data_IF_827506936685
#
_entry.id   IF_827506936685
#
_cell.length_a   1.000
_cell.length_b   1.000
_cell.length_c   1.000
_cell.angle_alpha   90.00
_cell.angle_beta   90.00
_cell.angle_gamma   90.00
#
_symmetry.space_group_name_H-M   'P 1'
#
loop_
_entity.id
_entity.type
_entity.pdbx_description
1 polymer ?
#
# COMPACT_ATOMS: atom_id res chain seq x y z
N UNK A 1 -3.18 30.19 -8.72
CA UNK A 1 -4.46 28.68 -8.42
C UNK A 1 -4.12 27.36 -9.63
N UNK A 2 -3.42 27.92 -10.78
CA UNK A 2 -3.39 26.53 -12.08
C UNK A 2 -2.30 26.20 -11.60
N UNK A 3 -0.74 26.28 -11.60
CA UNK A 3 0.04 25.84 -10.99
C UNK A 3 -0.28 24.44 -10.05
N UNK A 4 -1.04 25.43 -8.78
CA UNK A 4 -1.44 24.04 -7.28
C UNK A 4 -2.12 22.90 -7.72
N UNK A 5 -3.59 23.38 -8.90
CA UNK A 5 -4.66 22.30 -9.49
C UNK A 5 -3.77 21.43 -10.68
N UNK A 6 -2.51 21.53 -11.02
CA UNK A 6 -1.95 20.89 -11.84
C UNK A 6 -1.04 19.82 -10.88
N UNK A 7 -0.28 20.72 -9.97
CA UNK A 7 0.34 19.61 -8.81
C UNK A 7 -0.49 18.49 -8.43
N UNK A 8 -1.47 19.13 -7.80
CA UNK A 8 -2.31 18.24 -7.55
C UNK A 8 -2.88 17.37 -8.18
N UNK A 9 -3.33 17.24 -9.63
CA UNK A 9 -3.38 16.35 -10.36
C UNK A 9 -2.63 15.56 -10.46
N UNK A 10 -1.56 16.01 -10.78
CA UNK A 10 -0.09 15.34 -11.00
C UNK A 10 0.09 14.31 -9.87
N UNK A 11 0.76 14.93 -8.85
CA UNK A 11 0.64 13.75 -7.74
C UNK A 11 -0.52 12.84 -7.44
N UNK A 12 -1.85 12.73 -7.77
CA UNK A 12 -2.75 12.07 -7.48
C UNK A 12 -2.89 11.35 -8.78
N UNK A 13 -2.32 11.50 -9.80
CA UNK A 13 -2.47 10.34 -10.79
C UNK A 13 -1.07 9.42 -10.73
N UNK A 14 0.14 10.16 -10.32
CA UNK A 14 0.95 9.69 -9.80
C UNK A 14 0.92 8.51 -8.85
N UNK A 15 0.28 8.79 -7.71
CA UNK A 15 -0.11 8.12 -6.59
C UNK A 15 -1.25 6.98 -7.29
N UNK A 16 -2.19 7.29 -8.06
CA UNK A 16 -3.02 5.99 -8.82
C UNK A 16 -2.25 5.10 -9.22
N UNK A 17 -1.20 5.62 -10.06
CA UNK A 17 -0.55 4.83 -10.95
C UNK A 17 0.53 3.70 -10.04
N UNK A 18 1.46 4.40 -9.25
CA UNK A 18 2.14 3.58 -8.39
C UNK A 18 1.53 2.57 -7.49
N UNK A 19 -0.24 3.04 -7.26
CA UNK A 19 -0.85 1.79 -5.92
C UNK A 19 -0.99 0.71 -7.06
N UNK A 20 -1.91 1.16 -8.32
CA UNK A 20 -1.93 0.10 -9.49
C UNK A 20 -0.89 -0.66 -10.00
N UNK A 21 0.22 -0.84 -10.00
CA UNK A 21 1.07 -1.40 -10.52
C UNK A 21 1.65 -2.17 -9.21
N UNK A 22 1.80 -1.46 -7.60
CA UNK A 22 2.20 -2.41 -6.65
C UNK A 22 0.92 -3.58 -6.33
N UNK A 23 -0.05 -2.78 -6.36
CA UNK A 23 -1.36 -4.05 -6.30
C UNK A 23 -1.23 -5.58 -7.21
N UNK A 24 -0.96 -4.79 -8.67
CA UNK A 24 -0.83 -5.99 -9.47
C UNK A 24 0.04 -6.56 -9.02
N UNK A 25 1.96 -6.02 -8.72
CA UNK A 25 2.84 -6.71 -8.43
C UNK A 25 2.39 -7.96 -6.93
N UNK A 26 1.51 -7.48 -6.13
CA UNK A 26 1.24 -8.18 -5.03
C UNK A 26 0.44 -9.39 -5.63
N UNK A 27 -1.08 -9.22 -6.26
CA UNK A 27 -1.43 -10.06 -6.71
C UNK A 27 -0.58 -11.07 -7.47
N UNK A 28 0.17 -10.87 -8.41
CA UNK A 28 1.32 -12.15 -9.14
C UNK A 28 1.85 -12.57 -7.96
N UNK A 29 2.68 -11.46 -6.89
CA UNK A 29 3.40 -12.52 -5.95
C UNK A 29 2.42 -13.59 -5.38
N UNK A 30 1.29 -13.10 -4.62
CA UNK A 30 0.33 -14.20 -4.35
C UNK A 30 -0.05 -15.38 -4.77
N UNK A 31 -0.87 -15.55 -6.46
CA UNK A 31 -0.28 -16.80 -7.37
C UNK A 31 0.77 -17.79 -6.98
N UNK A 32 2.07 -16.89 -7.59
CA UNK A 32 3.26 -17.52 -7.81
C UNK A 32 3.88 -18.15 -6.51
N UNK A 33 3.99 -17.52 -5.30
CA UNK A 33 4.25 -18.40 -3.95
C UNK A 33 3.39 -18.01 -2.91
N UNK A 34 2.42 -18.88 -2.66
CA UNK A 34 1.01 -19.12 -2.06
C UNK A 34 1.92 -19.37 -0.69
N UNK A 35 2.55 -18.59 0.05
CA UNK A 35 3.09 -18.45 1.79
C UNK A 35 1.74 -17.54 2.68
N UNK A 36 2.46 -17.57 3.77
CA UNK A 36 1.78 -16.87 5.21
C UNK A 36 2.48 -15.13 4.18
N UNK A 37 3.67 -15.13 3.69
CA UNK A 37 4.37 -13.55 4.32
C UNK A 37 3.31 -12.75 2.72
N UNK A 38 3.14 -13.71 1.57
CA UNK A 38 2.27 -13.25 0.26
C UNK A 38 1.11 -12.88 0.80
N UNK A 39 0.34 -13.53 1.33
CA UNK A 39 -0.87 -13.17 2.12
C UNK A 39 -1.07 -12.06 3.18
N UNK A 40 -0.03 -11.77 3.94
CA UNK A 40 -0.01 -10.39 4.63
C UNK A 40 0.70 -9.25 3.67
N UNK A 41 1.32 -9.23 2.85
CA UNK A 41 1.80 -8.20 1.54
C UNK A 41 0.35 -7.68 1.03
N UNK A 42 -0.35 -8.82 0.50
CA UNK A 42 -1.34 -8.73 -0.43
C UNK A 42 -2.57 -7.87 0.42
N UNK A 43 -2.88 -8.25 1.67
CA UNK A 43 -3.77 -7.74 2.82
C UNK A 43 -3.48 -6.73 3.25
N UNK A 44 -2.05 -6.52 3.43
CA UNK A 44 -1.59 -4.58 3.65
C UNK A 44 -1.57 -3.86 2.62
N UNK A 45 -1.36 -4.10 1.54
CA UNK A 45 -1.40 -3.50 -0.22
C UNK A 45 -2.98 -3.40 -0.42
N UNK A 46 -3.64 -4.04 -0.28
CA UNK A 46 -5.19 -4.66 -0.37
C UNK A 46 -5.83 -3.49 0.22
N UNK A 47 -5.57 -3.42 1.82
CA UNK A 47 -6.06 -2.40 2.51
C UNK A 47 -5.82 -1.04 2.85
N UNK A 48 -4.39 -0.79 1.99
CA UNK A 48 -3.80 0.17 1.67
C UNK A 48 -4.49 1.18 0.38
N UNK A 49 -4.89 0.00 -0.42
CA UNK A 49 -5.56 0.77 -1.63
C UNK A 49 -7.00 0.96 -1.75
N UNK A 50 -7.81 0.35 -0.56
CA UNK A 50 -8.96 0.73 0.11
C UNK A 50 -9.01 2.18 0.88
N UNK A 51 -7.93 2.30 1.60
CA UNK A 51 -8.08 3.67 2.52
C UNK A 51 -7.36 4.78 1.46
N UNK A 52 -7.06 4.39 0.45
CA UNK A 52 -6.35 5.37 -1.08
C UNK A 52 -7.84 5.77 -1.15
N UNK A 53 -8.47 4.77 -1.65
CA UNK A 53 -10.18 4.96 -2.37
C UNK A 53 -11.27 5.51 -1.49
N UNK A 54 -11.76 5.08 -0.74
CA UNK A 54 -12.17 5.67 0.72
C UNK A 54 -11.79 7.38 1.33
N UNK A 55 -10.21 7.21 1.73
CA UNK A 55 -9.64 8.74 1.85
C UNK A 55 -10.30 9.88 0.49
N UNK A 56 -10.19 9.53 -0.51
CA UNK A 56 -10.26 10.33 -1.81
C UNK A 56 -11.86 10.88 -1.79
N UNK A 57 -12.80 9.79 -1.53
CA UNK A 57 -14.22 10.14 -1.40
C UNK A 57 -14.63 10.96 -0.23
N UNK A 58 -13.85 10.59 0.91
CA UNK A 58 -14.23 11.61 2.24
C UNK A 58 -13.53 13.02 1.84
N UNK A 59 -12.62 12.82 1.53
CA UNK A 59 -12.28 14.54 1.32
C UNK A 59 -12.75 15.58 0.52
N UNK A 60 -13.32 14.43 -0.75
CA UNK A 60 -14.26 15.14 -1.26
C UNK A 60 -15.96 16.19 -0.63
N UNK A 61 -16.10 15.25 0.27
CA UNK A 61 -17.21 15.59 1.26
C UNK A 61 -17.27 16.38 2.58
N UNK A 62 -15.41 15.90 2.97
CA UNK A 62 -14.98 16.64 4.07
C UNK A 62 -15.12 18.33 3.52
N UNK A 63 -14.00 18.51 1.80
CA UNK A 63 -13.94 19.83 1.72
C UNK A 63 -15.51 20.77 1.16
N UNK A 64 -16.59 19.99 1.65
CA UNK A 64 -17.93 20.53 1.27
C UNK A 64 -18.31 21.09 2.97
N UNK A 65 -17.80 20.34 3.87
CA UNK A 65 -18.36 20.85 5.19
C UNK A 65 -17.59 21.59 6.00
N UNK A 66 -16.42 21.86 5.59
CA UNK A 66 -15.39 22.75 6.32
C UNK A 66 -13.95 22.57 6.09
N UNK A 67 -13.26 23.24 6.55
CA UNK A 67 -11.49 23.40 6.62
C UNK A 67 -11.13 22.20 8.04
N UNK A 68 -12.06 22.20 8.87
CA UNK A 68 -12.24 21.60 10.16
C UNK A 68 -12.05 20.09 9.74
N UNK A 69 -12.63 19.46 9.46
CA UNK A 69 -13.45 18.14 8.98
C UNK A 69 -12.34 17.24 8.19
N UNK A 70 -12.20 18.73 7.18
CA UNK A 70 -10.86 18.44 5.99
C UNK A 70 -9.45 17.76 6.52
N UNK A 71 -9.20 18.81 8.02
CA UNK A 71 -8.31 18.57 8.39
C UNK A 71 -8.15 17.08 9.11
N UNK A 72 -9.57 17.18 9.84
CA UNK A 72 -9.57 15.75 10.46
C UNK A 72 -9.26 14.28 9.93
N UNK A 73 -10.03 14.47 8.44
CA UNK A 73 -10.16 13.14 7.77
C UNK A 73 -8.69 13.12 7.32
N UNK A 74 -8.45 14.66 6.46
CA UNK A 74 -6.55 13.84 6.31
C UNK A 74 -5.77 13.25 7.64
N UNK A 75 -5.68 13.49 9.00
CA UNK A 75 -5.04 13.06 10.18
C UNK A 75 -5.50 11.44 10.24
N UNK A 76 -6.87 11.66 10.04
CA UNK A 76 -7.38 10.08 10.18
C UNK A 76 -7.11 9.07 8.79
N UNK A 77 -7.04 9.77 7.47
CA UNK A 77 -6.43 8.90 6.60
C UNK A 77 -4.70 8.70 6.68
N UNK A 78 -4.43 9.41 7.25
CA UNK A 78 -2.49 9.72 7.22
C UNK A 78 -2.27 8.43 8.28
N UNK A 79 -2.78 8.03 9.47
CA UNK A 79 -3.04 7.07 10.42
C UNK A 79 -3.29 5.95 9.88
N UNK A 80 -4.22 5.58 8.77
CA UNK A 80 -4.80 4.24 8.29
C UNK A 80 -3.29 3.79 7.21
N UNK A 81 -3.06 4.96 6.51
CA UNK A 81 -2.04 4.63 5.28
C UNK A 81 -0.88 4.40 6.27
N UNK A 82 -0.32 4.91 7.32
CA UNK A 82 0.45 4.66 8.06
C UNK A 82 0.29 3.35 8.58
N UNK A 83 -0.82 2.36 8.75
CA UNK A 83 -0.75 0.77 9.39
C UNK A 83 -0.86 0.31 8.36
N UNK A 84 -1.32 0.19 7.32
CA UNK A 84 -1.67 0.01 6.07
C UNK A 84 -0.32 -0.37 5.63
N UNK A 85 0.96 0.33 5.32
CA UNK A 85 2.31 0.45 4.82
C UNK A 85 2.97 -0.28 5.43
N UNK A 86 2.72 -0.18 7.48
CA UNK A 86 3.57 -1.34 7.92
C UNK A 86 3.40 -2.44 8.18
N UNK A 87 1.85 -2.73 7.52
CA UNK A 87 1.28 -4.44 7.41
C UNK A 87 1.90 -4.81 6.27
N UNK A 88 2.16 -4.23 5.23
CA UNK A 88 2.79 -4.63 3.54
C UNK A 88 4.34 -4.76 4.05
N UNK A 89 4.89 -3.66 4.97
CA UNK A 89 6.20 -3.61 5.09
C UNK A 89 6.83 -4.89 6.06
N UNK A 90 5.94 -5.33 7.59
CA UNK A 90 6.26 -6.21 7.68
C UNK A 90 6.00 -7.78 6.75
N UNK A 91 5.37 -7.73 6.09
CA UNK A 91 4.92 -8.61 5.00
C UNK A 91 6.45 -8.89 4.30
N UNK A 92 6.79 -7.93 3.57
CA UNK A 92 7.93 -8.42 2.82
C UNK A 92 9.34 -8.44 3.70
N UNK A 93 9.41 -7.78 4.77
CA UNK A 93 10.32 -8.23 5.40
C UNK A 93 10.40 -10.10 5.76
N UNK A 94 9.13 -10.37 6.03
CA UNK A 94 8.98 -11.48 6.22
C UNK A 94 9.53 -12.89 4.94
N UNK A 95 8.86 -12.56 4.01
CA UNK A 95 9.04 -12.64 2.80
C UNK A 95 10.45 -12.83 2.08
N UNK A 96 11.17 -12.05 2.15
CA UNK A 96 12.89 -11.26 2.21
C UNK A 96 13.42 -12.66 2.76
N UNK A 97 12.83 -12.75 4.25
CA UNK A 97 13.97 -13.93 5.32
C UNK A 97 13.74 -15.27 4.48
N UNK A 98 12.86 -15.45 4.28
CA UNK A 98 11.59 -17.16 3.93
C UNK A 98 12.46 -17.58 2.93
N UNK A 99 12.54 -16.17 1.89
CA UNK A 99 13.88 -16.45 0.83
C UNK A 99 15.39 -16.57 0.61
N UNK A 100 15.70 -16.15 1.71
CA UNK A 100 16.91 -16.15 1.79
C UNK A 100 16.86 -17.89 2.93
N UNK A 101 16.36 -18.13 3.80
CA UNK A 101 16.42 -19.11 4.17
C UNK A 101 16.48 -20.22 3.55
N UNK A 102 15.42 -20.26 2.62
CA UNK A 102 15.16 -21.48 1.77
C UNK A 102 16.84 -21.47 0.65
N UNK A 103 17.00 -20.78 0.11
CA UNK A 103 18.63 -20.79 -0.36
C UNK A 103 19.60 -21.28 0.15
N UNK A 104 19.53 -21.01 1.60
CA UNK A 104 20.59 -21.82 2.51
C UNK A 104 20.85 -22.90 2.67
N UNK A 105 19.29 -23.40 2.90
CA UNK A 105 18.72 -24.83 3.38
C UNK A 105 19.38 -26.10 1.97
N UNK A 106 19.30 -25.42 0.77
CA UNK A 106 19.31 -26.06 -0.81
C UNK A 106 20.87 -26.24 -0.75
N UNK A 107 21.50 -25.52 0.14
CA UNK A 107 22.94 -25.16 -0.37
C UNK A 107 23.84 -26.26 0.57
N UNK A 108 23.06 -26.69 1.33
CA UNK A 108 24.00 -27.62 2.61
C UNK A 108 23.12 -29.53 2.70
N UNK A 109 22.59 -29.55 1.07
CA UNK A 109 21.84 -30.91 0.72
C UNK A 109 22.43 -31.37 -0.18
N UNK A 110 23.70 -31.05 -0.48
CA UNK A 110 24.61 -31.52 -1.83
C UNK A 110 25.74 -31.86 -1.36
N UNK A 111 26.07 -33.16 -0.50
CA UNK A 111 26.85 -33.95 0.26
C UNK A 111 26.71 -35.30 -0.14
#
# INVERSE_FOLDING_TARGET
>A
MDTYNSLFAFGSILSGLANLVILVATVILLFKRRNLATIIIFIGWFSHSLVFLFGFIANIFAARIGSEELVFTNALMTILNGITVLIFSIGLLIFFIQIKKQKTDSSQGSD
#
